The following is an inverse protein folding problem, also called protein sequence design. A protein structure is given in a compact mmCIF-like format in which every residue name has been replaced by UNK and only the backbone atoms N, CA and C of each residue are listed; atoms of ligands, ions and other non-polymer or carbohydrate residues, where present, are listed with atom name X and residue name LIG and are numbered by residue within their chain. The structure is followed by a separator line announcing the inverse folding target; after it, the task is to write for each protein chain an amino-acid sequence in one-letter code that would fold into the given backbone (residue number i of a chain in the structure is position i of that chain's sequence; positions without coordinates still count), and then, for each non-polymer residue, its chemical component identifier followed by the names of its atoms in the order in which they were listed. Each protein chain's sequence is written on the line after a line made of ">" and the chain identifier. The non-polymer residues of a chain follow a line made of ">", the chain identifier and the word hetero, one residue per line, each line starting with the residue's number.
data_IF_442795284174
#
_entry.id   IF_442795284174
#
_cell.length_a   1.000
_cell.length_b   1.000
_cell.length_c   1.000
_cell.angle_alpha   90.00
_cell.angle_beta   90.00
_cell.angle_gamma   90.00
#
_symmetry.space_group_name_H-M   'P 1'
#
loop_
_entity.id
_entity.type
_entity.pdbx_description
1 polymer ?
#
# COMPACT_ATOMS: atom_id res chain seq x y z
N UNK A 1 -9.15 -21.42 31.23
CA UNK A 1 -9.01 -19.64 30.68
C UNK A 1 -9.13 -18.66 31.39
N UNK A 2 -7.99 -17.93 31.94
CA UNK A 2 -8.16 -16.74 32.47
C UNK A 2 -8.64 -15.52 31.84
N UNK A 3 -9.32 -14.69 32.37
CA UNK A 3 -9.88 -13.25 31.81
C UNK A 3 -9.22 -12.50 31.43
N UNK A 4 -7.38 -12.56 31.32
CA UNK A 4 -6.95 -12.11 30.94
C UNK A 4 -5.84 -12.58 29.55
N UNK A 5 -6.43 -14.16 29.44
CA UNK A 5 -5.98 -14.99 27.93
C UNK A 5 -6.91 -14.57 27.28
N UNK A 6 -8.23 -14.23 27.62
CA UNK A 6 -9.59 -13.90 27.00
C UNK A 6 -9.24 -12.72 25.78
N UNK A 7 -9.06 -11.65 27.14
CA UNK A 7 -8.79 -9.97 26.31
C UNK A 7 -7.31 -10.08 25.50
N UNK A 8 -6.11 -10.75 26.03
CA UNK A 8 -5.20 -11.23 24.42
C UNK A 8 -5.61 -11.85 23.49
N UNK A 9 -6.26 -12.60 23.05
CA UNK A 9 -6.84 -13.94 22.14
C UNK A 9 -7.65 -12.20 21.65
N UNK A 10 -8.61 -11.73 22.62
CA UNK A 10 -9.54 -10.59 21.57
C UNK A 10 -8.85 -9.58 20.71
N UNK A 11 -7.83 -8.99 21.47
CA UNK A 11 -6.97 -8.02 20.97
C UNK A 11 -5.98 -8.34 19.82
N UNK A 12 -5.99 -10.16 19.31
CA UNK A 12 -5.42 -10.43 18.23
C UNK A 12 -6.11 -10.08 17.44
N UNK A 13 -7.36 -11.15 17.54
CA UNK A 13 -7.95 -10.91 16.49
C UNK A 13 -8.80 -9.70 16.34
N UNK A 14 -9.00 -8.78 16.99
CA UNK A 14 -8.80 -7.25 16.42
C UNK A 14 -8.10 -6.68 15.58
N UNK A 15 -6.60 -7.00 15.71
CA UNK A 15 -5.70 -6.36 15.02
C UNK A 15 -5.50 -7.25 13.87
N UNK A 16 -6.07 -8.35 13.03
CA UNK A 16 -6.28 -9.17 12.15
C UNK A 16 -7.52 -8.04 11.08
N UNK A 17 -8.45 -7.80 11.52
CA UNK A 17 -9.48 -6.50 10.84
C UNK A 17 -8.78 -5.78 10.15
N UNK A 18 -8.16 -5.04 9.81
CA UNK A 18 -7.63 -4.35 9.22
C UNK A 18 -6.69 -4.57 8.21
N UNK A 19 -5.85 -5.78 8.20
CA UNK A 19 -5.71 -6.60 7.08
C UNK A 19 -6.73 -7.10 6.24
N UNK A 20 -7.57 -7.71 6.83
CA UNK A 20 -8.80 -8.55 6.11
C UNK A 20 -9.34 -7.45 5.53
N UNK A 21 -9.75 -6.16 6.01
CA UNK A 21 -10.61 -4.79 5.18
C UNK A 21 -9.59 -4.40 4.52
N UNK A 22 -8.24 -4.20 4.14
CA UNK A 22 -7.58 -3.87 3.31
C UNK A 22 -7.03 -4.65 2.01
N UNK A 23 -7.23 -6.37 2.77
CA UNK A 23 -7.18 -7.17 1.46
C UNK A 23 -8.23 -7.00 1.04
N UNK A 24 -9.64 -6.88 1.20
CA UNK A 24 -10.74 -7.40 0.59
C UNK A 24 -11.01 -5.68 -0.06
N UNK A 25 -10.88 -4.41 0.44
CA UNK A 25 -10.34 -3.16 -0.30
C UNK A 25 -9.63 -3.41 -1.88
N UNK A 26 -8.77 -4.05 -1.52
CA UNK A 26 -7.37 -4.24 -3.04
C UNK A 26 -8.55 -5.23 -3.79
N UNK A 27 -8.61 -6.38 -3.10
CA UNK A 27 -9.59 -7.23 -4.45
C UNK A 27 -11.08 -6.22 -5.16
N UNK A 28 -11.53 -5.71 -3.97
CA UNK A 28 -12.84 -4.94 -4.25
C UNK A 28 -12.75 -3.93 -5.53
N UNK A 29 -11.23 -3.23 -5.32
CA UNK A 29 -11.20 -2.11 -6.33
C UNK A 29 -9.95 -3.14 -7.46
N UNK A 30 -9.96 -3.71 -7.40
CA UNK A 30 -9.25 -4.63 -8.62
C UNK A 30 -10.04 -5.23 -9.65
N UNK A 31 -11.19 -5.78 -8.75
CA UNK A 31 -12.52 -6.57 -9.36
C UNK A 31 -13.59 -5.16 -10.25
N UNK A 32 -13.22 -4.49 -10.43
CA UNK A 32 -13.49 -2.97 -11.05
C UNK A 32 -12.75 -3.30 -12.67
N UNK A 33 -14.14 -3.35 -13.48
CA UNK A 33 -13.64 -3.03 -15.10
C UNK A 33 -13.01 -1.92 -15.30
N UNK A 34 -12.15 -2.24 -16.24
CA UNK A 34 -11.18 -1.29 -16.99
C UNK A 34 -11.72 0.55 -16.95
N UNK A 35 -12.82 0.54 -17.59
CA UNK A 35 -13.50 1.65 -17.65
C UNK A 35 -13.83 2.53 -15.98
N UNK A 36 -14.30 2.09 -15.80
CA UNK A 36 -14.44 2.92 -13.65
C UNK A 36 -13.38 2.59 -13.46
N UNK A 37 -11.99 1.63 -13.49
CA UNK A 37 -11.19 1.99 -12.72
C UNK A 37 -10.15 3.07 -13.55
N UNK A 38 -9.93 3.29 -14.62
CA UNK A 38 -9.71 4.65 -15.84
C UNK A 38 -10.51 5.28 -15.24
N UNK A 39 -11.51 5.47 -15.14
CA UNK A 39 -12.16 7.12 -14.74
C UNK A 39 -11.70 7.59 -13.42
N UNK A 40 -11.67 7.09 -12.23
CA UNK A 40 -11.15 7.36 -11.34
C UNK A 40 -9.99 7.42 -11.07
N UNK A 41 -9.36 7.29 -11.60
CA UNK A 41 -7.65 7.74 -11.75
C UNK A 41 -7.50 9.05 -12.74
N UNK A 42 -8.47 9.28 -13.89
CA UNK A 42 -8.93 10.43 -14.40
C UNK A 42 -9.13 11.54 -13.93
N UNK A 43 -10.19 11.16 -12.79
CA UNK A 43 -10.67 12.11 -11.78
C UNK A 43 -9.53 12.84 -11.17
N UNK A 44 -9.00 11.82 -10.38
CA UNK A 44 -7.75 11.75 -9.51
C UNK A 44 -6.47 13.42 -10.70
N UNK A 45 -6.15 12.80 -11.79
CA UNK A 45 -5.46 13.52 -12.29
C UNK A 45 -5.83 14.86 -12.91
N UNK A 46 -7.57 14.57 -13.31
CA UNK A 46 -7.62 16.31 -13.52
C UNK A 46 -7.61 17.31 -12.49
N UNK A 47 -8.01 16.71 -11.29
CA UNK A 47 -8.08 17.37 -9.86
C UNK A 47 -6.65 17.87 -9.60
N UNK A 48 -5.46 16.93 -9.77
CA UNK A 48 -4.39 17.34 -9.60
C UNK A 48 -3.94 17.93 -10.58
N UNK A 49 -3.81 18.51 -11.54
CA UNK A 49 -3.47 18.93 -12.79
C UNK A 49 -4.35 20.76 -12.63
N UNK A 50 -5.35 20.29 -12.44
CA UNK A 50 -6.54 21.80 -11.99
C UNK A 50 -5.65 22.46 -10.19
N UNK A 51 -5.22 21.72 -9.43
CA UNK A 51 -4.59 22.28 -8.08
C UNK A 51 -3.06 23.04 -9.04
N UNK A 52 -2.34 22.41 -9.52
CA UNK A 52 -1.33 22.84 -10.41
C UNK A 52 -1.30 24.27 -10.86
N UNK A 53 -2.34 24.64 -11.98
CA UNK A 53 -2.88 25.71 -12.17
C UNK A 53 -3.01 26.78 -11.53
N UNK A 54 -4.07 26.30 -10.48
CA UNK A 54 -4.15 27.49 -9.24
C UNK A 54 -3.02 27.87 -8.28
N UNK A 55 -2.30 27.07 -8.31
CA UNK A 55 -0.47 27.75 -7.63
C UNK A 55 0.28 28.18 -8.77
N UNK A 56 -0.57 28.23 -10.13
CA UNK A 56 0.62 28.98 -11.06
C UNK A 56 1.90 28.57 -11.33
N UNK A 57 1.76 27.16 -11.14
CA UNK A 57 3.37 26.40 -11.53
C UNK A 57 2.88 25.86 -12.88
N UNK A 58 2.29 25.63 -13.63
CA UNK A 58 1.76 24.94 -14.96
C UNK A 58 0.88 25.79 -15.59
N UNK A 59 0.50 26.57 -16.39
CA UNK A 59 -0.67 26.90 -16.94
C UNK A 59 -0.84 26.18 -18.34
N UNK A 60 -2.12 25.34 -18.47
CA UNK A 60 -2.24 24.54 -19.54
C UNK A 60 -2.88 25.44 -20.66
N UNK A 61 -2.36 26.09 -21.54
CA UNK A 61 -2.87 26.79 -22.74
C UNK A 61 -4.11 26.39 -23.64
N UNK A 62 -4.43 25.20 -23.89
CA UNK A 62 -5.33 24.97 -24.30
C UNK A 62 -5.94 23.14 -23.73
N UNK A 63 -7.65 23.10 -24.16
CA UNK A 63 -7.94 21.61 -23.73
C UNK A 63 -7.41 20.56 -24.18
N UNK A 64 -6.95 20.18 -25.55
CA UNK A 64 -6.38 19.42 -25.93
C UNK A 64 -4.71 19.17 -25.43
N UNK A 65 -4.06 20.20 -24.86
CA UNK A 65 -2.76 19.79 -24.09
C UNK A 65 -3.12 19.24 -22.80
N UNK A 66 -4.30 19.95 -22.33
CA UNK A 66 -4.75 19.28 -20.85
C UNK A 66 -5.18 17.74 -21.22
N UNK A 67 -5.46 17.35 -22.13
CA UNK A 67 -6.34 15.81 -21.80
C UNK A 67 -5.15 15.06 -22.01
N UNK A 68 -4.16 15.32 -23.28
CA UNK A 68 -3.21 14.59 -23.17
C UNK A 68 -2.54 14.61 -21.90
N UNK A 69 -1.96 15.51 -21.42
CA UNK A 69 -1.57 15.12 -19.86
C UNK A 69 -1.93 14.50 -18.85
N UNK A 70 -3.51 14.84 -18.52
CA UNK A 70 -4.21 13.79 -18.05
C UNK A 70 -4.47 12.18 -18.49
N UNK A 71 -4.17 12.12 -19.49
CA UNK A 71 -3.91 10.48 -20.12
C UNK A 71 -2.06 10.22 -20.08
N UNK A 72 -1.65 11.53 -19.48
CA UNK A 72 -0.11 10.31 -19.39
C UNK A 72 0.44 10.23 -17.70
N UNK A 73 -0.46 11.06 -17.27
CA UNK A 73 -0.03 10.51 -15.51
C UNK A 73 -0.82 10.22 -15.00
N UNK A 74 -2.57 9.89 -15.85
CA UNK A 74 -3.24 8.97 -15.24
C UNK A 74 -3.21 7.41 -14.71
N UNK A 75 -1.79 6.73 -15.76
CA UNK A 75 -1.22 5.72 -15.55
C UNK A 75 -0.54 5.58 -14.46
N UNK A 76 0.71 6.40 -13.89
CA UNK A 76 1.29 6.63 -13.07
C UNK A 76 0.64 6.74 -11.86
N UNK A 77 -0.34 7.72 -11.56
CA UNK A 77 -1.42 7.32 -10.50
C UNK A 77 -1.59 6.03 -9.65
N UNK A 78 -2.46 5.55 -10.68
CA UNK A 78 -3.41 3.97 -10.57
C UNK A 78 -1.74 3.58 -10.10
N UNK A 79 -0.82 3.15 -10.30
CA UNK A 79 0.08 2.52 -10.24
C UNK A 79 0.55 2.77 -8.69
N UNK A 80 0.55 4.16 -8.68
CA UNK A 80 0.97 4.39 -7.15
C UNK A 80 -0.10 4.45 -6.21
N UNK A 81 -0.85 4.32 -6.85
CA UNK A 81 -2.47 3.89 -5.74
C UNK A 81 -2.10 2.73 -5.51
N UNK A 82 -1.93 1.49 -6.34
CA UNK A 82 -2.10 -0.22 -6.05
C UNK A 82 -0.53 -0.19 -5.36
N UNK A 83 0.58 0.54 -5.65
CA UNK A 83 1.90 0.60 -4.49
C UNK A 83 1.31 1.39 -2.85
N UNK A 84 0.68 1.92 -3.23
CA UNK A 84 0.27 2.38 -1.31
C UNK A 84 -0.83 1.83 -0.87
N UNK A 85 -1.47 1.15 -1.60
CA UNK A 85 -2.74 -0.25 -0.73
C UNK A 85 -1.69 -1.41 -0.85
N UNK A 86 -0.86 -1.98 -1.62
CA UNK A 86 -0.25 -2.77 -0.49
C UNK A 86 0.88 -2.52 0.40
N UNK A 87 1.23 -1.29 0.16
CA UNK A 87 2.80 -0.84 1.60
C UNK A 87 1.54 -0.76 2.04
N UNK A 88 0.64 -0.18 2.86
CA UNK A 88 -0.39 -0.09 3.82
C UNK A 88 -0.94 -1.76 4.14
N UNK A 89 -1.75 -2.70 3.76
CA UNK A 89 -1.60 -4.30 3.71
C UNK A 89 -0.12 -4.63 4.21
N UNK A 90 0.94 -4.31 3.87
CA UNK A 90 2.24 -4.52 4.55
C UNK A 90 2.58 -4.05 5.51
N UNK A 91 2.47 -3.34 5.76
CA UNK A 91 2.34 -2.53 7.25
C UNK A 91 1.38 -3.34 8.68
N UNK A 92 0.23 -3.56 8.00
CA UNK A 92 -0.42 -3.86 8.95
C UNK A 92 -0.54 -5.67 9.02
N UNK A 93 -0.25 -6.33 8.09
CA UNK A 93 0.45 -7.81 8.01
C UNK A 93 1.45 -7.62 9.26
N UNK A 94 2.37 -6.86 9.08
CA UNK A 94 3.78 -6.49 9.83
C UNK A 94 2.99 -6.43 11.39
N UNK A 95 2.55 -5.52 12.06
CA UNK A 95 1.40 -5.11 12.99
C UNK A 95 0.93 -6.93 13.21
N UNK A 96 -0.08 -6.84 12.94
CA UNK A 96 -0.81 -8.23 13.49
C UNK A 96 0.25 -9.95 13.76
N UNK A 97 1.32 -10.18 12.51
CA UNK A 97 2.20 -10.91 12.81
C UNK A 97 3.18 -10.60 13.83
N UNK A 98 3.38 -9.05 14.30
CA UNK A 98 4.09 -8.49 15.65
C UNK A 98 3.73 -8.92 16.81
N UNK A 99 2.50 -8.80 16.79
CA UNK A 99 1.18 -8.83 18.15
C UNK A 99 1.18 -10.62 18.21
N UNK A 100 1.50 -11.31 17.53
CA UNK A 100 1.00 -12.40 17.00
C UNK A 100 2.61 -13.20 18.11
N UNK A 101 3.25 -12.48 17.90
CA UNK A 101 5.44 -12.70 18.76
C UNK A 101 5.85 -13.69 17.82
N UNK A 102 5.27 -13.35 16.59
CA UNK A 102 6.69 -13.92 15.50
C UNK A 102 7.79 -12.92 15.42
N UNK A 103 8.57 -13.86 15.50
CA UNK A 103 10.11 -13.45 15.44
C UNK A 103 10.55 -12.29 14.03
N UNK A 104 11.92 -11.48 14.48
CA UNK A 104 11.46 -10.36 13.66
C UNK A 104 11.81 -11.30 11.68
N UNK A 105 12.71 -11.87 11.52
CA UNK A 105 13.35 -12.21 10.47
C UNK A 105 12.00 -12.71 9.48
N UNK A 106 11.03 -13.99 10.62
CA UNK A 106 10.01 -14.36 9.89
C UNK A 106 8.91 -13.46 9.63
N UNK A 107 8.80 -12.34 10.47
CA UNK A 107 7.50 -11.54 10.63
C UNK A 107 7.77 -10.81 8.96
N UNK A 108 9.09 -10.01 8.31
CA UNK A 108 9.36 -9.47 7.18
C UNK A 108 9.12 -10.49 6.16
N UNK A 109 9.71 -11.99 6.31
CA UNK A 109 9.17 -12.59 5.09
C UNK A 109 8.10 -12.53 5.05
N UNK A 110 6.97 -13.04 6.22
CA UNK A 110 5.51 -13.62 5.85
C UNK A 110 4.57 -12.46 5.50
N UNK A 111 5.03 -11.11 5.79
CA UNK A 111 4.18 -9.94 5.61
C UNK A 111 4.49 -9.42 4.11
N UNK A 112 6.28 -9.96 3.44
CA UNK A 112 6.11 -9.77 2.22
C UNK A 112 5.35 -10.88 1.20
N UNK A 113 5.52 -12.13 2.03
CA UNK A 113 5.06 -13.20 1.09
C UNK A 113 3.79 -13.05 1.01
N UNK A 114 2.50 -12.73 2.29
CA UNK A 114 1.51 -12.41 2.16
C UNK A 114 0.87 -11.45 1.06
N UNK A 115 1.73 -10.21 0.81
CA UNK A 115 1.55 -9.28 0.40
C UNK A 115 1.72 -9.89 -1.65
N UNK A 116 2.88 -10.69 -1.86
CA UNK A 116 2.75 -11.13 -3.10
C UNK A 116 1.93 -12.21 -3.73
N UNK A 117 1.20 -12.83 -2.55
CA UNK A 117 0.61 -13.91 -3.04
C UNK A 117 -1.11 -13.00 -3.14
N UNK A 118 -1.35 -12.21 -2.20
CA UNK A 118 -2.29 -11.12 -2.93
C UNK A 118 -2.32 -10.67 -4.13
N UNK A 119 -0.84 -10.05 -4.08
CA UNK A 119 -0.99 -9.51 -5.71
C UNK A 119 -1.17 -10.52 -6.95
N UNK A 120 -0.42 -11.53 -6.39
CA UNK A 120 -0.50 -12.45 -8.01
C UNK A 120 -1.86 -13.04 -7.84
N UNK A 121 -2.59 -13.44 -6.63
CA UNK A 121 -4.06 -13.60 -6.70
C UNK A 121 -5.11 -12.55 -7.70
N UNK A 122 -4.69 -11.27 -7.41
CA UNK A 122 -5.30 -10.77 -7.78
C UNK A 122 -5.10 -10.07 -9.49
N UNK A 123 -4.27 -10.04 -10.34
CA UNK A 123 -3.29 -10.10 -11.48
C UNK A 123 -4.04 -11.35 -11.83
N UNK A 124 -4.14 -12.59 -11.39
CA UNK A 124 -5.07 -13.62 -11.93
C UNK A 124 -6.17 -13.46 -11.62
N UNK A 125 -6.86 -12.77 -10.96
CA UNK A 125 -8.66 -12.55 -10.89
C UNK A 125 -8.56 -11.49 -12.31
N UNK A 126 -7.94 -10.61 -12.43
CA UNK A 126 -7.67 -9.68 -13.58
C UNK A 126 -7.74 -10.02 -14.75
N UNK A 127 -7.41 -11.48 -15.12
CA UNK A 127 -7.55 -12.11 -16.41
C UNK A 127 -9.03 -12.34 -16.81
N UNK A 128 -9.60 -12.29 -15.73
CA UNK A 128 -11.15 -12.26 -16.13
C UNK A 128 -12.25 -11.22 -16.08
N UNK A 129 -11.96 -10.35 -16.08
CA UNK A 129 -12.46 -8.67 -15.31
C UNK A 129 -12.43 -8.23 -17.12
N UNK A 130 -13.64 -8.14 -17.84
CA UNK A 130 -13.52 -7.12 -18.93
C UNK A 130 -12.92 -5.94 -18.77
N UNK A 131 -12.30 -5.65 -20.07
CA UNK A 131 -11.04 -4.55 -20.04
C UNK A 131 -10.20 -4.51 -19.12
N UNK A 132 -9.91 -5.43 -18.67
CA UNK A 132 -8.49 -5.77 -17.97
C UNK A 132 -7.74 -6.91 -18.52
N UNK A 133 -6.29 -6.60 -18.30
CA UNK A 133 -5.27 -7.44 -18.78
C UNK A 133 -4.15 -7.81 -17.26
N UNK A 134 -4.44 -9.02 -16.69
CA UNK A 134 -3.40 -9.49 -15.71
C UNK A 134 -2.02 -9.13 -16.15
N UNK A 135 -1.47 -8.57 -15.48
CA UNK A 135 0.63 -8.52 -15.72
C UNK A 135 1.26 -8.75 -14.46
N UNK A 136 2.41 -9.77 -15.13
CA UNK A 136 3.21 -10.33 -13.88
C UNK A 136 4.16 -9.27 -13.26
N UNK A 137 4.33 -7.76 -14.38
CA UNK A 137 4.80 -6.48 -14.40
C UNK A 137 4.15 -6.15 -13.34
N UNK A 138 2.59 -6.14 -12.92
CA UNK A 138 1.89 -5.10 -11.90
C UNK A 138 2.24 -6.09 -10.69
N UNK A 139 2.23 -7.75 -10.64
CA UNK A 139 2.68 -8.02 -9.31
C UNK A 139 4.23 -7.29 -9.26
N UNK A 140 4.80 -7.35 -9.88
CA UNK A 140 5.96 -6.47 -9.42
C UNK A 140 6.00 -5.03 -8.85
N UNK A 141 5.30 -3.99 -9.13
CA UNK A 141 5.19 -2.84 -9.30
C UNK A 141 4.36 -2.68 -7.70
N UNK A 142 3.28 -3.36 -7.33
CA UNK A 142 2.77 -3.95 -6.65
C UNK A 142 3.75 -4.23 -4.94
N UNK A 143 4.33 -5.16 -5.33
CA UNK A 143 5.70 -5.65 -4.70
C UNK A 143 6.57 -5.08 -4.08
N UNK A 144 6.98 -3.83 -4.90
CA UNK A 144 7.64 -2.68 -4.81
C UNK A 144 7.38 -2.05 -3.67
N UNK A 145 5.77 -1.46 -3.31
CA UNK A 145 5.16 -1.10 -2.28
C UNK A 145 5.23 -1.28 -1.20
N UNK A 146 4.97 -3.01 -1.23
CA UNK A 146 5.15 -3.92 0.13
C UNK A 146 6.54 -4.06 1.23
N UNK A 147 7.77 -4.09 -0.46
CA UNK A 147 9.21 -3.71 0.16
C UNK A 147 9.53 -2.75 0.47
N UNK A 148 8.93 -1.15 -0.30
CA UNK A 148 8.89 0.11 0.66
C UNK A 148 8.78 0.16 1.91
N UNK A 149 7.65 -0.46 2.50
CA UNK A 149 7.08 -0.37 3.41
C UNK A 149 7.67 -1.14 4.63
N UNK A 150 8.39 -2.09 4.52
CA UNK A 150 9.40 -3.36 5.28
C UNK A 150 10.57 -2.31 5.17
N UNK A 151 10.89 -1.28 4.07
CA UNK A 151 12.12 -0.48 4.26
C UNK A 151 12.05 0.59 5.35
N UNK A 152 10.65 1.35 5.29
CA UNK A 152 10.65 2.07 6.35
C UNK A 152 10.18 1.59 7.36
N UNK A 153 9.94 0.80 7.87
CA UNK A 153 9.47 0.38 9.09
C UNK A 153 11.24 -0.72 9.81
N UNK A 154 11.98 -0.91 8.64
CA UNK A 154 13.41 -1.05 9.38
C UNK A 154 14.10 0.40 9.41
N UNK A 155 14.35 1.01 8.73
CA UNK A 155 14.95 2.51 9.11
C UNK A 155 14.47 3.10 10.05
N UNK A 156 12.82 3.61 10.11
CA UNK A 156 12.45 3.76 11.87
C UNK A 156 12.69 2.77 12.98
N UNK A 157 13.13 1.76 12.99
CA UNK A 157 13.52 0.63 14.24
C UNK A 157 14.73 1.05 14.07
N UNK A 158 15.82 1.23 13.38
CA UNK A 158 17.30 1.42 13.24
C UNK A 158 17.25 2.68 14.01
N UNK A 159 16.73 3.39 14.13
CA UNK A 159 16.83 4.76 14.31
C UNK A 159 16.35 5.27 15.80
N UNK A 160 15.30 4.18 15.97
CA UNK A 160 15.23 4.32 17.48
C UNK A 160 15.71 3.77 18.31
N UNK A 161 16.35 2.34 17.86
CA UNK A 161 17.02 1.58 18.80
C UNK A 161 18.93 2.66 18.77
N UNK A 162 18.95 3.18 17.92
CA UNK A 162 20.74 4.69 17.81
C UNK A 162 19.75 5.27 18.82
N UNK A 163 18.51 6.13 18.64
CA UNK A 163 18.42 7.10 20.03
C UNK A 163 18.39 6.39 21.16
N UNK A 164 17.76 5.27 21.68
CA UNK A 164 17.64 4.65 22.55
C UNK A 164 18.92 4.40 23.35
N UNK A 165 20.18 3.48 22.56
CA UNK A 165 21.60 3.11 23.12
C UNK A 165 22.23 4.65 23.53
N UNK A 166 21.64 5.78 22.54
CA UNK A 166 22.15 7.34 23.00
C UNK A 166 21.76 7.59 24.64
N UNK A 167 20.86 7.38 24.81
CA UNK A 167 20.32 7.68 26.06
C UNK A 167 20.44 7.36 27.13
N UNK A 168 20.98 5.77 27.09
CA UNK A 168 21.49 4.81 28.26
C UNK A 168 22.22 5.13 28.63
N UNK A 169 23.72 5.37 27.06
CA UNK A 169 25.63 6.15 27.70
C UNK A 169 25.19 7.23 28.00
N UNK A 170 24.30 7.99 28.17
CA UNK A 170 24.07 9.62 28.88
C UNK A 170 24.73 10.65 28.04
N UNK A 171 24.60 10.60 26.37
CA UNK A 171 24.85 11.30 25.05
C UNK A 171 24.07 12.26 24.91
N UNK A 172 22.58 12.28 25.35
CA UNK A 172 21.61 12.71 25.19
C UNK A 172 20.22 13.00 26.19
N UNK A 173 19.94 14.24 26.58
CA UNK A 173 18.89 14.46 28.02
C UNK A 173 17.74 13.89 27.52
#
# INVERSE_FOLDING_TARGET
>A
MTMRNMIHNCIKLLIWIPVLVTGILITSFSAQNGTQSSGLSRKVAQTFIQGLENVHVKSVESNDQREVLIEKIQYPIRKGAHMTEYAIFTVFTYIALLTDGVRLPKRRYFALLTAVLLASSDELHQWFVPGRSGCVKDVCIDTVGAVAALLVIWAAGTVRNRIRTKRQNGLVP
#
